data_IF_021161426913
#
_entry.id   IF_021161426913
#
_cell.length_a   1.000
_cell.length_b   1.000
_cell.length_c   1.000
_cell.angle_alpha   90.00
_cell.angle_beta   90.00
_cell.angle_gamma   90.00
#
_symmetry.space_group_name_H-M   'P 1'
#
loop_
_entity.id
_entity.type
_entity.pdbx_description
1 polymer ?
#
# COMPACT_ATOMS: atom_id res chain seq x y z
N UNK A 1 -11.32 21.99 -13.24
CA UNK A 1 -10.14 22.70 -13.63
C UNK A 1 -9.02 22.28 -12.39
N UNK A 2 -7.81 21.36 -12.09
CA UNK A 2 -7.32 21.24 -13.20
C UNK A 2 -6.26 19.54 -13.07
N UNK A 3 -6.79 18.41 -12.89
CA UNK A 3 -6.31 17.45 -12.74
C UNK A 3 -4.91 16.71 -13.95
N UNK A 4 -4.47 18.14 -14.21
CA UNK A 4 -3.14 18.01 -15.21
C UNK A 4 -1.41 18.88 -14.10
N UNK A 5 -2.07 19.31 -13.07
CA UNK A 5 -0.66 19.52 -12.44
C UNK A 5 -0.32 18.53 -11.57
N UNK A 6 -0.76 17.49 -11.56
CA UNK A 6 -0.78 16.36 -10.15
C UNK A 6 0.52 15.74 -11.17
N UNK A 7 1.13 15.75 -11.80
CA UNK A 7 2.02 15.00 -12.49
C UNK A 7 3.38 15.92 -11.72
N UNK A 8 3.71 16.22 -11.17
CA UNK A 8 4.97 16.52 -10.24
C UNK A 8 5.07 16.58 -9.10
N UNK A 9 4.48 15.68 -8.21
CA UNK A 9 4.78 15.28 -6.77
C UNK A 9 4.97 13.59 -6.89
N UNK A 10 5.67 12.30 -7.04
CA UNK A 10 5.35 11.45 -6.60
C UNK A 10 5.32 11.31 -5.43
N UNK A 11 5.43 12.05 -4.36
CA UNK A 11 5.25 11.23 -2.80
C UNK A 11 4.54 12.69 -2.01
N UNK A 12 3.66 12.73 -1.17
CA UNK A 12 3.50 13.66 -0.22
C UNK A 12 3.77 12.63 1.49
N UNK A 13 3.95 13.44 1.81
CA UNK A 13 4.60 13.24 3.25
C UNK A 13 3.46 13.92 4.16
N UNK A 14 2.53 12.85 4.72
CA UNK A 14 1.98 14.03 5.59
C UNK A 14 2.35 14.22 7.42
N UNK A 15 3.02 13.56 7.49
CA UNK A 15 3.83 13.41 8.98
C UNK A 15 5.25 13.28 8.71
N UNK A 16 5.87 13.99 9.78
CA UNK A 16 7.27 13.20 9.82
C UNK A 16 8.11 14.42 8.61
N UNK A 17 9.79 14.37 8.69
CA UNK A 17 10.43 15.11 7.84
C UNK A 17 11.71 14.02 7.68
N UNK A 18 11.42 13.50 6.49
CA UNK A 18 12.50 12.14 5.94
C UNK A 18 13.36 12.95 5.32
N UNK A 19 14.51 12.33 5.34
CA UNK A 19 15.87 12.84 4.72
C UNK A 19 15.39 12.33 3.08
N UNK A 20 16.18 12.71 2.22
CA UNK A 20 16.43 12.32 0.95
C UNK A 20 16.91 11.06 0.97
N UNK A 21 17.06 9.98 1.87
CA UNK A 21 17.82 8.75 1.81
C UNK A 21 16.62 7.84 1.62
N UNK A 22 15.68 8.27 2.78
CA UNK A 22 14.53 7.48 3.17
C UNK A 22 13.65 7.89 2.04
N UNK A 23 13.36 8.68 1.83
CA UNK A 23 12.26 9.13 0.68
C UNK A 23 12.56 8.77 -0.75
N UNK A 24 13.99 8.47 -1.14
CA UNK A 24 14.44 7.62 -1.84
C UNK A 24 14.24 6.11 -1.84
N UNK A 25 14.45 5.12 -0.85
CA UNK A 25 14.37 4.41 -0.56
C UNK A 25 12.73 4.05 -0.40
N UNK A 26 11.57 4.35 -0.03
CA UNK A 26 10.04 4.39 0.21
C UNK A 26 9.66 4.18 -1.69
N UNK A 27 10.36 5.13 -2.15
CA UNK A 27 9.98 5.51 -3.85
C UNK A 27 10.73 4.06 -4.25
N UNK A 28 11.82 3.38 -4.42
CA UNK A 28 12.50 2.42 -4.75
C UNK A 28 11.79 1.17 -4.56
N UNK A 29 10.83 1.05 -2.97
CA UNK A 29 10.12 0.27 -2.68
C UNK A 29 8.92 -0.12 -3.37
N UNK A 30 8.22 1.11 -3.08
CA UNK A 30 7.01 1.38 -4.08
C UNK A 30 7.04 0.85 -5.50
N UNK A 31 8.16 1.43 -6.40
CA UNK A 31 8.12 1.05 -8.00
C UNK A 31 8.25 -0.66 -8.03
N UNK A 32 9.22 -0.71 -7.06
CA UNK A 32 9.28 -2.35 -6.94
C UNK A 32 8.06 -3.11 -6.92
N UNK A 33 7.05 -3.06 -6.36
CA UNK A 33 6.33 -3.22 -5.49
C UNK A 33 5.59 -3.33 -7.31
N UNK A 34 5.28 -2.15 -7.45
CA UNK A 34 4.63 -1.95 -8.69
C UNK A 34 4.78 -3.01 -9.82
N UNK A 35 6.25 -3.35 -9.83
CA UNK A 35 6.59 -4.01 -11.44
C UNK A 35 6.69 -5.17 -10.97
N UNK A 36 6.37 -5.60 -9.68
CA UNK A 36 6.00 -7.06 -9.34
C UNK A 36 4.69 -7.57 -9.21
N UNK A 37 3.97 -6.31 -9.42
CA UNK A 37 2.49 -6.84 -9.67
C UNK A 37 2.01 -7.21 -11.09
N UNK A 38 2.55 -6.31 -11.62
CA UNK A 38 2.61 -6.55 -13.45
C UNK A 38 3.24 -7.72 -13.64
N UNK A 39 3.91 -8.29 -13.10
CA UNK A 39 4.14 -9.71 -13.11
C UNK A 39 3.76 -11.00 -12.68
N UNK A 40 2.87 -10.77 -11.80
CA UNK A 40 2.00 -11.47 -10.80
C UNK A 40 0.90 -11.84 -11.56
N UNK A 41 0.01 -10.81 -12.49
CA UNK A 41 -0.92 -10.76 -13.05
C UNK A 41 -1.17 -11.37 -14.08
N UNK A 42 0.12 -12.03 -14.60
CA UNK A 42 0.28 -12.86 -15.56
C UNK A 42 0.30 -14.74 -14.97
N UNK A 43 0.60 -14.86 -13.37
CA UNK A 43 0.80 -15.97 -13.21
C UNK A 43 -0.36 -17.21 -12.11
N UNK A 44 -0.78 -15.89 -11.31
CA UNK A 44 -1.72 -16.13 -10.11
C UNK A 44 -3.64 -16.07 -10.32
N UNK A 45 -4.23 -17.06 -10.45
CA UNK A 45 -5.18 -16.58 -9.93
C UNK A 45 -5.62 -15.91 -8.31
N UNK A 46 -6.03 -14.78 -8.05
CA UNK A 46 -5.87 -14.25 -7.02
C UNK A 46 -6.52 -14.91 -6.15
N UNK A 47 -5.56 -15.01 -4.58
CA UNK A 47 -5.85 -15.74 -3.73
C UNK A 47 -6.73 -14.30 -3.20
N UNK A 48 -8.21 -14.50 -3.48
CA UNK A 48 -9.14 -13.35 -2.63
C UNK A 48 -8.75 -13.39 -1.43
N UNK A 49 -7.79 -12.09 -1.03
CA UNK A 49 -7.93 -11.90 0.23
C UNK A 49 -9.17 -12.60 1.18
N UNK A 50 -9.12 -13.47 2.25
CA UNK A 50 -9.94 -14.27 2.37
C UNK A 50 -10.52 -12.81 3.55
N UNK A 51 -11.64 -12.03 2.82
CA UNK A 51 -12.53 -10.76 3.69
C UNK A 51 -13.43 -12.37 4.80
N UNK A 52 -12.47 -12.54 6.06
CA UNK A 52 -12.97 -13.54 6.54
C UNK A 52 -14.49 -12.96 6.81
N UNK A 53 -15.14 -13.83 6.88
CA UNK A 53 -16.52 -13.42 7.00
C UNK A 53 -17.04 -12.86 8.50
N UNK A 54 -17.47 -11.60 8.68
CA UNK A 54 -17.58 -11.18 9.94
C UNK A 54 -17.98 -11.98 11.42
N UNK A 55 -18.93 -12.85 10.42
CA UNK A 55 -20.15 -13.97 11.54
C UNK A 55 -19.09 -15.07 11.90
N UNK A 56 -17.66 -15.09 11.55
CA UNK A 56 -16.50 -15.73 11.74
C UNK A 56 -15.77 -15.84 12.87
N UNK A 57 -15.36 -14.17 12.72
CA UNK A 57 -14.27 -14.01 14.09
C UNK A 57 -15.24 -13.92 14.63
N UNK A 58 -14.68 -13.70 16.06
CA UNK A 58 -14.81 -13.74 17.51
C UNK A 58 -15.49 -12.40 17.48
N UNK A 59 -16.47 -11.82 18.39
CA UNK A 59 -17.21 -10.10 18.74
C UNK A 59 -16.09 -9.41 19.70
N UNK A 60 -14.69 -9.93 20.08
CA UNK A 60 -14.14 -8.81 20.53
C UNK A 60 -12.50 -8.97 20.38
N UNK A 61 -12.34 -8.34 19.89
CA UNK A 61 -10.59 -8.06 19.79
C UNK A 61 -10.48 -6.73 20.67
N UNK A 62 -8.93 -6.63 21.08
CA UNK A 62 -8.46 -6.10 22.39
C UNK A 62 -8.06 -4.67 21.12
N UNK A 63 -8.72 -3.10 21.91
CA UNK A 63 -8.34 -2.54 21.19
C UNK A 63 -7.19 -1.59 20.52
N UNK A 64 -6.41 -2.32 20.83
CA UNK A 64 -4.33 -2.11 20.79
C UNK A 64 -3.63 -2.99 20.08
N UNK A 65 -4.61 -4.19 19.30
CA UNK A 65 -4.02 -5.04 18.26
C UNK A 65 -4.29 -4.41 16.85
N UNK A 66 -3.06 -4.18 16.37
CA UNK A 66 -3.47 -4.20 14.70
C UNK A 66 -2.70 -4.77 14.06
N UNK A 67 -3.42 -5.42 13.52
CA UNK A 67 -3.07 -6.54 12.18
C UNK A 67 -4.03 -5.66 11.24
#
# INVERSE_FOLDING_TARGET
>A
MDSRNEARLLLRVERGAPDDDELAAVTVALLSALAARDEADATEDRELASWQRPERTVAYRVPHSWK
#
